data_IF_989067723025
#
_entry.id   IF_989067723025
#
_cell.length_a   1.000
_cell.length_b   1.000
_cell.length_c   1.000
_cell.angle_alpha   90.00
_cell.angle_beta   90.00
_cell.angle_gamma   90.00
#
_symmetry.space_group_name_H-M   'P 1'
#
loop_
_entity.id
_entity.type
_entity.pdbx_description
1 polymer ?
#
# COMPACT_ATOMS: atom_id res chain seq x y z
N UNK A 1 -35.06 15.57 -78.64
CA UNK A 1 -35.57 16.89 -77.72
C UNK A 1 -34.01 15.90 -76.44
N UNK A 2 -33.20 17.12 -76.01
CA UNK A 2 -32.74 17.15 -75.02
C UNK A 2 -32.74 16.41 -73.89
N UNK A 3 -31.35 15.82 -73.64
CA UNK A 3 -31.63 15.46 -71.97
C UNK A 3 -29.90 14.16 -71.68
N UNK A 4 -28.84 15.53 -71.38
CA UNK A 4 -27.86 14.89 -70.22
C UNK A 4 -26.90 13.36 -70.50
N UNK A 5 -26.08 13.26 -71.92
CA UNK A 5 -24.50 13.27 -71.43
C UNK A 5 -23.83 13.97 -70.57
N UNK A 6 -23.96 14.49 -68.94
CA UNK A 6 -23.44 15.04 -68.18
C UNK A 6 -22.92 14.69 -67.22
N UNK A 7 -21.96 13.37 -67.28
CA UNK A 7 -21.59 13.06 -65.90
C UNK A 7 -19.87 12.38 -65.88
N UNK A 8 -19.63 12.53 -67.40
CA UNK A 8 -17.71 12.44 -67.37
C UNK A 8 -16.74 13.78 -68.31
N UNK A 9 -17.36 14.91 -67.91
CA UNK A 9 -16.08 15.96 -68.12
C UNK A 9 -16.61 17.31 -67.73
N UNK A 10 -16.46 17.39 -66.49
CA UNK A 10 -15.87 18.50 -65.65
C UNK A 10 -15.14 18.22 -64.22
N UNK A 11 -14.17 19.32 -64.67
CA UNK A 11 -13.05 19.29 -63.51
C UNK A 11 -11.74 18.49 -63.20
N UNK A 12 -11.19 18.36 -64.28
CA UNK A 12 -9.81 17.73 -64.45
C UNK A 12 -9.28 19.25 -64.39
N UNK A 13 -9.27 19.70 -63.32
CA UNK A 13 -8.48 21.11 -62.64
C UNK A 13 -8.05 21.04 -61.15
N UNK A 14 -8.13 20.03 -60.84
CA UNK A 14 -7.32 19.81 -59.42
C UNK A 14 -5.91 18.56 -59.39
N UNK A 15 -5.36 19.18 -60.50
CA UNK A 15 -4.31 18.31 -60.57
C UNK A 15 -3.22 19.74 -60.18
N UNK A 16 -2.47 19.26 -59.06
CA UNK A 16 -0.85 20.49 -58.82
C UNK A 16 -1.17 21.26 -57.92
N UNK A 17 -1.31 20.84 -56.73
CA UNK A 17 -1.20 21.73 -55.16
C UNK A 17 -1.40 20.35 -53.88
N UNK A 18 -1.21 19.33 -53.83
CA UNK A 18 -1.00 18.62 -53.38
C UNK A 18 0.25 17.96 -53.01
N UNK A 19 1.25 18.01 -54.04
CA UNK A 19 2.07 16.91 -54.52
C UNK A 19 3.80 18.26 -54.63
N UNK A 20 3.66 19.11 -54.30
CA UNK A 20 5.26 19.74 -54.22
C UNK A 20 5.75 20.60 -52.51
N UNK A 21 4.99 19.88 -51.70
CA UNK A 21 5.49 20.15 -50.52
C UNK A 21 6.38 19.10 -49.54
N UNK A 22 6.38 17.94 -50.35
CA UNK A 22 7.60 16.64 -50.07
C UNK A 22 8.70 16.67 -50.76
N UNK A 23 9.26 17.41 -51.57
CA UNK A 23 10.44 17.13 -51.72
C UNK A 23 11.25 19.02 -51.71
N UNK A 24 11.61 19.12 -50.88
CA UNK A 24 12.78 20.40 -50.52
C UNK A 24 12.72 20.44 -49.23
N UNK A 25 14.11 19.29 -48.30
CA UNK A 25 14.80 20.04 -47.47
C UNK A 25 15.25 18.66 -46.75
N UNK A 26 15.81 18.02 -47.75
CA UNK A 26 17.32 17.47 -47.51
C UNK A 26 18.52 18.40 -47.45
N UNK A 27 19.61 18.46 -46.59
CA UNK A 27 20.86 18.72 -46.30
C UNK A 27 20.63 19.87 -45.73
N UNK A 28 21.02 19.81 -44.35
CA UNK A 28 22.01 20.50 -43.31
C UNK A 28 22.49 19.22 -42.50
N UNK A 29 23.78 19.77 -42.47
CA UNK A 29 24.59 19.06 -41.72
C UNK A 29 24.42 18.70 -40.29
N UNK A 30 25.16 17.60 -39.39
CA UNK A 30 25.28 17.61 -37.87
C UNK A 30 25.67 19.06 -37.09
N UNK A 31 25.31 18.75 -36.08
CA UNK A 31 25.54 19.41 -34.58
C UNK A 31 25.46 18.47 -34.09
N UNK A 32 26.19 18.19 -32.94
CA UNK A 32 26.29 17.19 -31.90
C UNK A 32 25.62 17.47 -30.81
N UNK A 33 24.49 17.11 -30.15
CA UNK A 33 24.22 17.83 -28.81
C UNK A 33 23.02 16.57 -28.10
N UNK A 34 24.21 16.89 -27.43
CA UNK A 34 23.85 15.20 -26.24
C UNK A 34 22.70 15.40 -25.53
N UNK A 35 21.53 14.94 -25.95
CA UNK A 35 19.99 15.17 -24.78
C UNK A 35 20.29 14.11 -23.91
N UNK A 36 20.16 14.11 -22.90
CA UNK A 36 19.56 13.53 -21.73
C UNK A 36 19.06 12.00 -22.30
N UNK A 37 19.52 11.02 -21.59
CA UNK A 37 18.19 9.64 -22.12
C UNK A 37 16.99 10.27 -21.59
N UNK A 38 15.99 10.28 -22.18
CA UNK A 38 14.29 10.00 -21.39
C UNK A 38 13.92 8.26 -21.23
N UNK A 39 13.43 8.80 -19.95
CA UNK A 39 13.30 7.61 -19.18
C UNK A 39 11.49 7.49 -19.48
N UNK A 40 11.94 7.20 -20.93
CA UNK A 40 10.54 6.31 -21.09
C UNK A 40 10.92 4.76 -21.15
N UNK A 41 11.02 3.69 -20.53
CA UNK A 41 11.44 2.66 -20.69
C UNK A 41 10.04 1.78 -19.76
N UNK A 42 9.31 1.36 -20.62
CA UNK A 42 8.34 0.50 -20.07
C UNK A 42 7.60 0.41 -18.37
N UNK A 43 6.78 1.40 -18.47
CA UNK A 43 6.09 1.34 -17.32
C UNK A 43 4.79 0.20 -17.72
N UNK A 44 5.37 -0.87 -17.79
CA UNK A 44 3.75 -1.95 -18.01
C UNK A 44 3.48 -1.71 -16.71
N UNK A 45 2.24 -1.83 -16.61
CA UNK A 45 1.39 -0.99 -15.20
C UNK A 45 0.80 -2.46 -15.09
N UNK A 46 1.46 -3.36 -14.45
CA UNK A 46 0.45 -4.50 -14.05
C UNK A 46 -0.14 -3.82 -13.26
N UNK A 47 -1.81 -3.87 -13.50
CA UNK A 47 -2.64 -3.67 -12.64
C UNK A 47 -2.30 -5.08 -11.20
N UNK A 48 -1.22 -4.63 -10.18
CA UNK A 48 -1.09 -5.39 -9.52
C UNK A 48 -2.63 -5.40 -8.39
N UNK A 49 -3.05 -6.56 -8.46
CA UNK A 49 -4.13 -6.46 -7.58
C UNK A 49 -3.55 -5.80 -6.09
N UNK A 50 -3.89 -5.23 -5.15
CA UNK A 50 -3.25 -4.87 -4.11
C UNK A 50 -3.63 -5.65 -3.16
N UNK A 51 -2.20 -6.55 -3.27
CA UNK A 51 -2.29 -7.71 -1.60
C UNK A 51 -1.48 -7.73 -0.62
N UNK A 52 -2.16 -7.89 0.49
CA UNK A 52 -1.86 -7.79 1.68
C UNK A 52 -0.07 -8.29 1.43
N UNK A 53 0.75 -7.42 2.03
CA UNK A 53 2.42 -7.61 2.65
C UNK A 53 2.41 -8.82 3.33
N UNK A 54 3.54 -9.28 2.58
CA UNK A 54 3.81 -10.54 3.34
C UNK A 54 5.08 -9.76 4.54
N UNK A 55 4.70 -10.37 5.61
CA UNK A 55 5.48 -9.99 6.87
C UNK A 55 6.99 -10.17 6.71
N UNK A 56 7.62 -11.07 5.90
CA UNK A 56 8.68 -11.45 5.67
C UNK A 56 9.44 -9.99 4.76
N UNK A 57 8.70 -9.49 4.52
CA UNK A 57 9.00 -8.56 3.23
C UNK A 57 10.14 -7.37 4.15
N UNK A 58 9.65 -7.45 5.66
CA UNK A 58 10.30 -6.61 6.73
C UNK A 58 11.97 -6.32 6.93
N UNK A 59 12.62 -7.34 6.77
CA UNK A 59 13.97 -7.33 6.78
C UNK A 59 14.47 -7.03 5.13
N UNK A 60 13.97 -7.13 4.08
CA UNK A 60 14.48 -6.27 2.82
C UNK A 60 13.84 -5.02 3.06
N UNK A 61 12.70 -4.69 3.23
CA UNK A 61 12.82 -2.95 3.18
C UNK A 61 13.74 -2.24 4.81
N UNK A 62 14.89 -3.03 5.11
CA UNK A 62 15.45 -2.43 5.91
C UNK A 62 16.58 -1.74 5.77
N UNK A 63 16.30 -0.55 4.93
CA UNK A 63 17.18 0.43 4.51
C UNK A 63 17.54 1.38 5.52
N UNK A 64 17.43 1.23 6.63
CA UNK A 64 17.42 2.38 7.63
C UNK A 64 18.60 2.13 8.31
N UNK A 65 19.58 2.97 8.56
CA UNK A 65 20.52 2.78 9.55
C UNK A 65 20.13 3.11 11.00
N UNK A 66 20.39 2.05 12.00
CA UNK A 66 19.58 2.09 13.37
C UNK A 66 20.48 3.18 14.51
N UNK A 67 21.70 3.64 14.09
CA UNK A 67 22.56 3.87 14.62
C UNK A 67 22.79 5.74 14.49
N UNK A 68 22.42 5.94 13.14
CA UNK A 68 22.14 7.53 12.10
C UNK A 68 21.16 8.15 13.35
N UNK A 69 19.73 7.45 13.51
CA UNK A 69 18.97 8.21 13.43
C UNK A 69 18.50 8.57 14.99
N UNK A 70 18.59 9.71 15.56
CA UNK A 70 18.14 10.27 16.63
C UNK A 70 16.50 10.90 16.64
N UNK A 71 15.69 10.80 15.52
CA UNK A 71 14.66 11.28 15.59
C UNK A 71 13.27 10.40 15.64
N UNK A 72 13.84 9.33 16.62
CA UNK A 72 12.58 8.38 17.18
C UNK A 72 13.09 8.63 18.50
N UNK A 73 11.85 8.27 19.82
CA UNK A 73 11.81 7.95 20.70
C UNK A 73 11.58 5.82 20.47
N UNK A 74 11.34 5.34 19.63
CA UNK A 74 11.51 3.86 19.65
C UNK A 74 12.46 3.37 19.75
N UNK A 75 13.93 3.69 19.47
CA UNK A 75 15.06 2.99 20.07
C UNK A 75 15.04 3.05 21.52
N UNK A 76 14.52 3.63 22.20
CA UNK A 76 14.34 3.95 23.97
C UNK A 76 13.65 3.07 24.65
N UNK A 77 12.31 2.60 23.62
CA UNK A 77 11.58 1.80 24.45
C UNK A 77 11.72 0.36 24.86
N UNK A 78 11.02 -0.33 25.76
CA UNK A 78 11.57 -1.69 25.60
C UNK A 78 10.99 -2.53 23.92
N UNK A 79 12.44 -3.89 23.46
CA UNK A 79 12.05 -4.43 22.85
C UNK A 79 10.90 -5.04 22.57
N UNK A 80 10.01 -5.07 23.76
CA UNK A 80 8.47 -5.90 24.08
C UNK A 80 8.16 -5.08 23.52
N UNK A 81 7.46 -3.67 23.57
CA UNK A 81 7.27 -2.31 23.41
C UNK A 81 7.53 -1.88 21.71
N UNK A 82 8.54 -2.08 20.86
CA UNK A 82 9.16 -1.73 19.89
C UNK A 82 8.32 -3.06 18.93
N UNK A 83 8.42 -4.44 19.23
CA UNK A 83 7.84 -5.26 18.89
C UNK A 83 6.53 -5.57 18.74
N UNK A 84 5.49 -5.06 19.58
CA UNK A 84 4.07 -4.55 19.63
C UNK A 84 3.70 -3.22 18.44
N UNK A 85 4.66 -2.15 18.54
CA UNK A 85 4.70 -1.38 17.72
C UNK A 85 4.85 -1.27 16.24
N UNK A 86 5.46 -2.29 15.97
CA UNK A 86 5.87 -3.24 14.83
C UNK A 86 4.80 -4.15 14.11
N UNK A 87 4.31 -4.63 15.21
CA UNK A 87 3.05 -5.75 14.71
C UNK A 87 1.62 -4.79 14.37
N UNK A 88 1.35 -3.65 15.20
CA UNK A 88 0.97 -2.82 14.61
C UNK A 88 0.93 -1.95 13.20
N UNK A 89 1.85 -1.59 13.21
CA UNK A 89 2.31 -1.02 11.92
C UNK A 89 2.09 -1.63 10.43
N UNK A 90 2.63 -2.99 10.88
CA UNK A 90 2.16 -4.60 9.83
C UNK A 90 0.43 -4.59 9.93
N UNK A 91 0.07 -4.83 10.72
CA UNK A 91 -1.51 -4.80 11.30
C UNK A 91 -2.48 -3.52 9.99
N UNK A 92 -1.63 -2.61 10.29
CA UNK A 92 -2.40 -1.19 9.82
C UNK A 92 -2.48 -1.30 8.55
N UNK A 93 -0.70 -1.51 7.90
CA UNK A 93 -0.38 -1.87 6.19
C UNK A 93 -1.35 -3.12 5.77
N UNK A 94 -1.44 -3.97 6.16
CA UNK A 94 -2.34 -5.56 5.72
C UNK A 94 -3.85 -4.81 5.74
N UNK A 95 -3.98 -4.06 6.76
CA UNK A 95 -5.93 -3.91 6.78
C UNK A 95 -6.19 -2.37 5.83
N UNK A 96 -5.32 -1.08 5.17
CA UNK A 96 -5.31 -0.60 4.50
C UNK A 96 -4.43 -0.76 2.81
N UNK A 97 -4.11 -2.51 2.88
CA UNK A 97 -3.58 -2.66 1.69
C UNK A 97 -3.95 -2.05 0.01
N UNK A 98 -5.26 -1.92 0.27
CA UNK A 98 -5.94 -1.32 -1.00
C UNK A 98 -5.56 -0.11 -1.28
N UNK A 99 -4.90 1.16 -0.24
CA UNK A 99 -4.77 2.35 -0.23
C UNK A 99 -2.80 2.39 -0.12
N UNK A 100 -1.98 2.46 -1.50
CA UNK A 100 -0.82 2.35 -1.83
C UNK A 100 -0.11 2.74 -0.95
N UNK A 101 -0.69 4.56 -0.45
CA UNK A 101 0.40 5.07 0.15
C UNK A 101 0.21 5.07 1.71
N UNK A 102 -1.07 4.82 2.63
CA UNK A 102 -0.82 3.98 3.30
C UNK A 102 -0.58 2.78 3.97
N UNK A 103 -0.86 1.90 2.98
CA UNK A 103 -0.30 0.55 3.30
C UNK A 103 1.47 0.66 2.96
N UNK A 104 2.17 1.83 1.99
CA UNK A 104 3.79 1.65 2.17
C UNK A 104 4.17 2.21 3.27
N UNK A 105 3.30 3.20 3.53
CA UNK A 105 4.20 4.44 5.09
C UNK A 105 4.17 3.16 6.34
N UNK A 106 3.01 2.59 6.83
CA UNK A 106 2.94 1.94 7.56
C UNK A 106 3.67 0.32 7.81
N UNK A 107 3.83 0.05 6.17
CA UNK A 107 5.22 -1.12 5.73
C UNK A 107 6.65 -0.74 6.43
N UNK A 108 6.61 0.50 5.34
CA UNK A 108 7.96 1.24 5.97
C UNK A 108 8.18 1.38 7.37
N UNK A 109 7.02 1.94 8.08
CA UNK A 109 7.19 2.14 9.88
C UNK A 109 7.49 0.60 10.30
N UNK A 110 6.51 -0.41 10.07
CA UNK A 110 7.00 -1.77 11.03
C UNK A 110 8.45 -2.20 9.68
N UNK A 111 8.77 -1.94 9.05
CA UNK A 111 10.04 -1.99 8.75
C UNK A 111 10.72 -1.58 9.67
N UNK A 112 11.27 -0.17 9.96
CA UNK A 112 12.42 0.83 10.53
C UNK A 112 12.25 -0.15 12.05
N UNK A 113 11.06 0.22 12.42
CA UNK A 113 10.53 -0.84 14.16
C UNK A 113 11.48 -1.90 14.15
N UNK A 114 11.20 -2.71 12.90
CA UNK A 114 12.08 -4.35 13.12
C UNK A 114 13.66 -4.19 13.33
N UNK A 115 14.52 -2.91 12.88
CA UNK A 115 15.52 -2.30 13.53
C UNK A 115 16.19 -2.21 14.46
N UNK A 116 14.81 -2.17 15.27
CA UNK A 116 15.65 -2.01 16.94
C UNK A 116 14.58 -2.86 17.76
N UNK A 117 13.92 -3.81 16.79
CA UNK A 117 13.08 -4.74 17.71
C UNK A 117 14.28 -6.18 17.98
N UNK A 118 14.07 -6.63 18.94
CA UNK A 118 15.19 -7.95 19.41
C UNK A 118 13.68 -9.54 19.18
N UNK A 119 13.84 -10.09 18.64
CA UNK A 119 13.12 -11.48 18.51
C UNK A 119 13.43 -12.73 17.80
N UNK A 120 12.95 -13.78 18.59
CA UNK A 120 12.97 -14.81 17.29
C UNK A 120 12.30 -14.74 15.95
N UNK A 121 12.68 -14.42 14.71
CA UNK A 121 12.76 -13.87 13.89
C UNK A 121 11.83 -15.41 12.61
N UNK A 122 12.22 -16.39 13.17
CA UNK A 122 11.76 -17.82 12.40
C UNK A 122 10.18 -17.72 13.01
N UNK A 123 9.55 -17.75 14.59
CA UNK A 123 9.17 -18.04 15.09
C UNK A 123 7.65 -16.83 14.90
N UNK A 124 8.13 -15.83 14.37
CA UNK A 124 7.41 -14.30 13.94
C UNK A 124 6.87 -14.53 12.90
N UNK A 125 7.89 -15.10 11.91
CA UNK A 125 6.91 -15.28 10.19
C UNK A 125 6.21 -16.09 10.16
N UNK A 126 6.03 -17.19 11.14
CA UNK A 126 4.57 -18.39 11.49
C UNK A 126 3.31 -17.73 11.92
N UNK A 127 4.10 -17.05 13.17
CA UNK A 127 2.83 -16.65 13.95
C UNK A 127 1.89 -15.18 13.66
N UNK A 128 2.85 -14.16 13.83
CA UNK A 128 2.39 -12.58 13.25
C UNK A 128 1.32 -12.56 12.37
N UNK A 129 1.79 -13.09 11.00
CA UNK A 129 0.61 -13.10 10.23
C UNK A 129 -0.98 -13.69 10.30
N UNK A 130 -0.59 -14.84 10.79
CA UNK A 130 -2.34 -15.29 11.14
C UNK A 130 -2.93 -14.79 12.69
N UNK A 131 -2.13 -14.60 13.39
CA UNK A 131 -2.48 -13.24 14.31
C UNK A 131 -3.39 -11.88 13.65
N UNK A 132 -2.78 -11.63 13.04
CA UNK A 132 -2.87 -10.18 12.05
C UNK A 132 -4.16 -10.85 11.75
N UNK A 133 -3.91 -11.40 10.71
CA UNK A 133 -5.76 -11.66 9.93
C UNK A 133 -6.94 -12.22 10.65
N UNK A 134 -6.24 -13.09 11.62
CA UNK A 134 -7.73 -13.01 12.22
C UNK A 134 -8.52 -12.34 13.10
N UNK A 135 -7.47 -11.06 13.43
CA UNK A 135 -8.12 -9.59 13.95
C UNK A 135 -8.72 -8.94 13.23
N UNK A 136 -8.34 -9.17 12.18
CA UNK A 136 -8.71 -8.21 10.79
C UNK A 136 -9.88 -8.84 10.35
N UNK A 137 -10.75 -10.37 10.60
CA UNK A 137 -11.75 -10.85 9.80
C UNK A 137 -12.47 -10.46 10.97
N UNK A 138 -12.10 -10.23 12.02
CA UNK A 138 -13.23 -10.28 13.01
C UNK A 138 -14.52 -9.60 13.37
N UNK A 139 -16.04 -10.11 13.19
CA UNK A 139 -16.95 -8.87 12.86
C UNK A 139 -17.07 -8.05 14.21
N UNK A 140 -16.89 -6.77 13.72
CA UNK A 140 -17.20 -5.64 14.41
C UNK A 140 -18.82 -5.25 14.36
N UNK A 141 -19.80 -5.23 15.01
CA UNK A 141 -20.75 -4.82 14.93
C UNK A 141 -20.97 -2.99 14.93
N UNK A 142 -21.33 -2.28 14.29
CA UNK A 142 -21.45 -1.03 14.17
C UNK A 142 -22.98 -0.94 15.25
N UNK A 143 -22.98 -0.38 16.02
CA UNK A 143 -24.30 -0.18 17.20
C UNK A 143 -24.90 0.98 16.44
N UNK A 144 -25.37 0.44 14.91
CA UNK A 144 -26.72 1.43 14.36
C UNK A 144 -27.73 1.37 14.54
N UNK A 145 -28.54 0.37 15.36
CA UNK A 145 -29.83 0.39 15.96
C UNK A 145 -29.90 -0.39 17.06
N UNK A 146 -29.26 0.43 18.35
CA UNK A 146 -30.23 -0.04 19.19
C UNK A 146 -30.53 1.32 20.28
N UNK A 147 -31.24 2.11 20.12
CA UNK A 147 -32.08 3.00 20.88
C UNK A 147 -33.82 3.57 19.93
N UNK A 148 -34.51 2.48 21.27
CA UNK A 148 -35.58 2.24 21.71
C UNK A 148 -37.06 2.70 20.23
N UNK A 149 -37.27 1.40 19.35
CA UNK A 149 -38.21 1.58 18.93
C UNK A 149 -38.88 0.55 19.13
N UNK A 150 -40.65 0.19 19.80
CA UNK A 150 -41.09 -1.44 19.67
C UNK A 150 -41.13 -2.07 18.51
N UNK A 151 -40.78 -3.47 18.30
CA UNK A 151 -41.06 -4.28 17.40
C UNK A 151 -42.92 -4.54 17.21
N UNK A 152 -43.21 -3.81 15.93
CA UNK A 152 -44.31 -4.46 15.44
C UNK A 152 -44.40 -3.99 14.35
N UNK A 153 -44.27 -5.28 13.15
CA UNK A 153 -44.61 -5.01 11.46
C UNK A 153 -43.72 -6.17 11.31
N UNK A 154 -43.74 -7.95 11.17
CA UNK A 154 -42.92 -8.92 9.95
C UNK A 154 -43.33 -8.15 8.87
N UNK A 155 -42.63 -7.01 7.88
CA UNK A 155 -42.71 -7.47 6.25
C UNK A 155 -41.44 -6.78 6.02
N UNK A 156 -40.89 -7.31 4.96
CA UNK A 156 -39.62 -6.74 4.06
C UNK A 156 -38.09 -7.46 4.89
N UNK A 157 -38.06 -8.03 4.56
CA UNK A 157 -36.35 -9.10 4.71
C UNK A 157 -36.11 -8.81 3.15
N UNK A 158 -36.17 -6.87 2.67
CA UNK A 158 -35.68 -7.12 1.64
C UNK A 158 -34.86 -6.19 1.82
N UNK A 159 -33.71 -6.81 1.35
CA UNK A 159 -32.01 -6.26 0.78
C UNK A 159 -31.78 -4.72 1.16
N UNK A 160 -31.09 -5.05 2.17
CA UNK A 160 -29.73 -3.96 2.49
C UNK A 160 -28.25 -4.85 1.94
N UNK A 161 -28.18 -3.84 0.48
CA UNK A 161 -26.80 -4.63 0.03
C UNK A 161 -25.66 -3.38 0.23
N UNK A 162 -25.43 -3.20 1.47
CA UNK A 162 -24.17 -2.32 1.95
C UNK A 162 -23.82 -2.39 3.17
N UNK A 163 -23.63 -3.89 3.81
CA UNK A 163 -22.83 -4.12 4.80
C UNK A 163 -21.14 -3.97 4.64
N UNK A 164 -20.55 -4.21 3.59
CA UNK A 164 -19.34 -4.34 3.20
C UNK A 164 -18.14 -2.81 3.65
N UNK A 165 -18.91 -1.89 3.56
CA UNK A 165 -18.33 -1.12 3.22
C UNK A 165 -18.40 -0.12 4.61
N UNK A 166 -19.07 -0.40 5.68
CA UNK A 166 -19.15 -0.76 7.06
C UNK A 166 -18.23 -1.52 8.38
N UNK A 167 -18.12 -2.47 7.63
CA UNK A 167 -17.51 -3.78 7.92
C UNK A 167 -15.47 -3.29 7.61
N UNK A 168 -15.61 -2.64 6.53
CA UNK A 168 -14.11 -1.94 6.44
C UNK A 168 -14.25 -0.91 7.39
N UNK A 169 -15.30 0.00 7.53
CA UNK A 169 -15.23 0.82 8.68
C UNK A 169 -14.24 0.79 10.02
N UNK A 170 -13.58 -0.06 10.15
CA UNK A 170 -13.05 -0.80 11.83
C UNK A 170 -11.96 -0.96 11.88
N UNK A 171 -11.42 -1.20 10.66
CA UNK A 171 -9.89 -1.85 10.77
C UNK A 171 -8.90 -1.52 11.43
N UNK A 172 -8.65 0.06 11.76
CA UNK A 172 -8.22 0.81 12.88
C UNK A 172 -8.25 -0.20 13.92
N UNK A 173 -9.79 0.19 14.48
CA UNK A 173 -10.01 -0.55 15.68
C UNK A 173 -9.57 -2.12 15.71
N UNK A 174 -9.90 -2.68 14.67
CA UNK A 174 -8.96 -4.44 15.08
C UNK A 174 -7.77 -4.14 15.13
N UNK A 175 -6.91 -3.48 14.59
CA UNK A 175 -5.29 -3.17 15.12
C UNK A 175 -5.29 -2.80 16.04
N UNK A 176 -5.83 -1.83 17.00
CA UNK A 176 -5.83 -1.19 18.28
C UNK A 176 -6.35 -2.30 18.99
N UNK A 177 -7.04 -3.13 18.94
CA UNK A 177 -7.56 -4.27 20.19
C UNK A 177 -6.43 -5.47 19.73
N UNK A 178 -6.12 -5.45 18.54
CA UNK A 178 -4.99 -6.57 18.37
C UNK A 178 -3.62 -6.28 19.48
N UNK A 179 -3.05 -4.64 19.02
CA UNK A 179 -2.16 -4.48 19.61
C UNK A 179 -2.13 -3.94 21.39
N UNK A 180 -3.68 -4.57 22.00
CA UNK A 180 -3.79 -4.85 23.14
C UNK A 180 -4.32 -6.46 23.55
N UNK A 181 -4.05 -6.90 22.84
CA UNK A 181 -4.15 -8.27 23.10
C UNK A 181 -3.59 -9.04 24.13
N UNK A 182 -4.15 -9.93 24.72
CA UNK A 182 -3.59 -10.87 25.56
C UNK A 182 -2.64 -11.73 24.91
N UNK A 183 -3.17 -12.15 23.57
CA UNK A 183 -2.43 -13.04 22.60
C UNK A 183 -1.10 -11.97 22.13
N UNK A 184 -1.26 -11.33 21.50
CA UNK A 184 -0.17 -10.22 21.21
C UNK A 184 1.00 -10.53 22.49
N UNK A 185 0.22 -10.08 23.54
CA UNK A 185 1.33 -9.87 24.93
C UNK A 185 2.35 -11.39 25.23
N UNK A 186 1.48 -12.64 25.22
CA UNK A 186 1.83 -13.54 25.41
C UNK A 186 3.11 -13.89 24.35
N UNK A 187 2.81 -14.00 22.82
CA UNK A 187 3.90 -13.89 21.66
C UNK A 187 5.05 -12.80 22.26
N UNK A 188 4.65 -11.77 22.39
CA UNK A 188 5.85 -10.80 22.73
C UNK A 188 7.02 -11.41 24.20
N UNK A 189 6.05 -11.79 24.90
CA UNK A 189 6.80 -11.87 26.54
C UNK A 189 7.01 -13.65 26.14
N UNK A 190 7.05 -14.78 24.67
CA UNK A 190 7.74 -16.10 24.82
C UNK A 190 8.62 -15.67 24.05
N UNK A 191 8.97 -15.28 22.69
CA UNK A 191 9.76 -14.87 21.60
C UNK A 191 10.51 -13.66 21.54
N UNK A 192 10.19 -12.57 22.47
CA UNK A 192 10.94 -11.19 22.41
C UNK A 192 12.38 -11.70 23.66
N UNK A 193 13.57 -11.60 22.45
CA UNK A 193 14.90 -11.62 23.57
C UNK A 193 14.63 -10.20 24.52
N UNK A 194 15.35 -10.36 25.82
CA UNK A 194 15.04 -9.57 26.25
C UNK A 194 14.28 -8.43 26.57
N UNK A 195 12.87 -8.80 26.42
CA UNK A 195 11.78 -7.79 26.67
C UNK A 195 11.45 -6.76 27.26
N UNK A 196 12.00 -6.33 28.55
CA UNK A 196 12.79 -5.36 29.35
C UNK A 196 13.72 -4.33 28.95
N UNK A 197 14.64 -4.64 28.02
CA UNK A 197 15.62 -4.16 27.46
C UNK A 197 15.33 -3.27 25.81
N UNK A 198 16.20 -2.46 25.79
CA UNK A 198 15.99 -1.59 24.45
C UNK A 198 17.34 -1.50 23.64
N UNK A 199 16.98 -1.04 22.51
CA UNK A 199 18.28 -1.22 21.83
C UNK A 199 19.27 0.22 22.31
N UNK A 200 18.54 1.19 22.53
CA UNK A 200 19.30 2.14 23.20
C UNK A 200 20.38 1.85 24.67
N UNK A 201 19.85 1.06 25.46
CA UNK A 201 20.69 0.48 26.49
C UNK A 201 21.84 -0.99 25.78
N UNK A 202 21.01 -1.34 24.92
CA UNK A 202 22.11 -2.26 24.25
C UNK A 202 23.35 -1.77 23.56
N UNK A 203 22.83 -0.61 22.96
CA UNK A 203 23.85 0.03 22.11
C UNK A 203 24.15 1.44 22.01
N UNK A 204 24.35 2.19 23.30
CA UNK A 204 24.66 3.42 24.03
C UNK A 204 26.32 3.32 24.49
N UNK A 205 26.56 3.94 23.33
CA UNK A 205 28.24 3.89 23.58
C UNK A 205 28.57 4.63 24.97
N UNK A 206 29.57 3.87 25.37
CA UNK A 206 29.81 4.21 26.36
C UNK A 206 31.14 5.04 26.42
N UNK A 207 30.81 6.74 26.97
CA UNK A 207 31.53 7.24 26.32
C UNK A 207 32.94 7.48 27.34
#
# INVERSE_FOLDING_TARGET
>A
MRGLTCYRMYAALALSTMIVLAALSSLVFAATAEEPPSLTDGAAQRETQAQAPDYAVLQELRDFDPDIVDVSPASARSYQQVFKDEVLAYCISTAYHESAEVAADALYTAAALHSWSRYELAAMLIQVPPLVSRYLERPYRTASRASDEPEMGAESEQLMPQASSEQAKLQLLKCLDLYHSAELEELAQAHVIDPSRSYAEDHAVIP
#
